data_IF_178521750813
#
_entry.id   IF_178521750813
#
_cell.length_a   1.000
_cell.length_b   1.000
_cell.length_c   1.000
_cell.angle_alpha   90.00
_cell.angle_beta   90.00
_cell.angle_gamma   90.00
#
_symmetry.space_group_name_H-M   'P 1'
#
loop_
_entity.id
_entity.type
_entity.pdbx_description
1 polymer ?
#
# COMPACT_ATOMS: atom_id res chain seq x y z
N UNK A 1 -10.63 17.97 16.46
CA UNK A 1 -11.78 18.55 16.07
C UNK A 1 -11.70 18.44 14.08
N UNK A 2 -11.69 19.24 13.38
CA UNK A 2 -11.67 19.47 11.50
C UNK A 2 -11.47 18.20 11.22
N UNK A 3 -10.93 17.05 11.95
CA UNK A 3 -10.50 15.85 10.65
C UNK A 3 -11.97 14.79 10.68
N UNK A 4 -12.74 15.15 12.44
CA UNK A 4 -13.75 14.38 12.72
C UNK A 4 -14.64 14.79 11.95
N UNK A 5 -14.80 16.43 11.93
CA UNK A 5 -15.83 17.19 11.30
C UNK A 5 -16.33 16.54 10.15
N UNK A 6 -15.00 16.79 9.23
CA UNK A 6 -14.72 16.31 7.59
C UNK A 6 -15.16 14.96 7.50
N UNK A 7 -14.94 13.62 7.70
CA UNK A 7 -15.65 12.73 8.27
C UNK A 7 -16.88 12.46 8.55
N UNK A 8 -17.15 12.90 9.41
CA UNK A 8 -18.62 13.30 9.99
C UNK A 8 -19.62 13.78 8.70
N UNK A 9 -19.19 14.60 7.63
CA UNK A 9 -19.78 15.55 6.35
C UNK A 9 -20.97 14.89 5.80
N UNK A 10 -21.47 15.92 4.74
CA UNK A 10 -22.13 15.32 4.32
C UNK A 10 -21.72 14.58 2.73
N UNK A 11 -20.09 14.61 2.77
CA UNK A 11 -19.93 13.96 1.66
C UNK A 11 -20.19 12.53 1.51
N UNK A 12 -20.58 11.97 3.01
CA UNK A 12 -20.48 10.67 3.01
C UNK A 12 -21.87 9.72 2.63
N UNK A 13 -22.25 10.83 2.01
CA UNK A 13 -23.89 10.36 0.79
C UNK A 13 -23.52 10.34 -0.39
N UNK A 14 -22.19 10.79 -1.13
CA UNK A 14 -22.26 10.97 -2.24
C UNK A 14 -21.46 9.95 -2.66
N UNK A 15 -22.22 9.14 -3.85
CA UNK A 15 -21.60 8.13 -4.82
C UNK A 15 -20.43 8.51 -5.55
N UNK A 16 -19.44 8.22 -6.24
CA UNK A 16 -18.60 9.26 -6.82
C UNK A 16 -17.75 8.17 -7.82
N UNK A 17 -17.93 7.20 -8.02
CA UNK A 17 -17.16 6.19 -8.84
C UNK A 17 -16.60 6.45 -10.27
N UNK A 18 -14.92 6.36 -10.16
CA UNK A 18 -14.08 6.79 -11.26
C UNK A 18 -12.97 7.87 -10.70
N UNK A 19 -12.71 8.84 -11.38
CA UNK A 19 -11.47 9.86 -10.93
C UNK A 19 -12.05 11.12 -11.52
N UNK A 20 -11.30 12.20 -11.23
CA UNK A 20 -12.12 13.55 -11.07
C UNK A 20 -11.57 13.81 -12.77
N UNK A 21 -12.76 14.76 -12.76
CA UNK A 21 -13.16 14.56 -14.08
C UNK A 21 -13.63 12.99 -15.28
N UNK A 22 -13.37 11.84 -14.54
CA UNK A 22 -13.96 10.88 -15.63
C UNK A 22 -14.67 10.10 -15.02
N UNK A 23 -16.25 10.84 -14.01
CA UNK A 23 -16.55 10.04 -13.05
C UNK A 23 -17.97 9.10 -14.04
N UNK A 24 -18.28 7.69 -13.25
CA UNK A 24 -19.07 7.33 -14.09
C UNK A 24 -20.85 8.07 -13.90
N UNK A 25 -21.02 8.36 -12.92
CA UNK A 25 -22.07 9.05 -12.20
C UNK A 25 -21.82 11.05 -11.96
N UNK A 26 -23.41 11.34 -12.39
CA UNK A 26 -23.17 12.85 -12.91
C UNK A 26 -23.29 13.61 -10.85
N UNK A 27 -22.91 14.91 -11.13
CA UNK A 27 -23.36 15.75 -10.07
C UNK A 27 -22.09 15.49 -9.00
N UNK A 28 -20.80 15.08 -8.92
CA UNK A 28 -19.82 15.25 -8.84
C UNK A 28 -18.48 16.43 -8.94
N UNK A 29 -19.05 17.86 -9.09
CA UNK A 29 -18.20 19.19 -9.34
C UNK A 29 -17.55 19.32 -7.76
N UNK A 30 -18.53 19.03 -6.93
CA UNK A 30 -17.84 19.36 -5.54
C UNK A 30 -16.54 18.77 -4.91
N UNK A 31 -17.06 17.07 -5.63
CA UNK A 31 -16.08 15.92 -4.83
C UNK A 31 -15.15 15.98 -5.75
N UNK A 32 -15.07 16.61 -6.95
CA UNK A 32 -13.42 16.45 -7.54
C UNK A 32 -12.91 17.46 -7.28
N UNK A 33 -13.73 18.33 -6.68
CA UNK A 33 -12.95 19.73 -6.14
C UNK A 33 -11.93 19.14 -4.40
N UNK A 34 -12.76 18.20 -3.94
CA UNK A 34 -12.62 17.53 -2.97
C UNK A 34 -11.03 17.24 -2.93
N UNK A 35 -11.35 15.56 -3.99
CA UNK A 35 -10.66 14.78 -4.36
C UNK A 35 -8.98 15.92 -5.17
N UNK A 36 -9.11 16.08 -5.58
CA UNK A 36 -7.99 17.23 -6.33
C UNK A 36 -7.65 17.60 -5.03
N UNK A 37 -7.88 18.28 -4.24
CA UNK A 37 -7.03 19.58 -3.27
C UNK A 37 -6.87 18.04 -1.85
N UNK A 38 -7.22 17.06 -1.98
CA UNK A 38 -6.34 16.22 -1.16
C UNK A 38 -5.41 15.79 -1.81
N UNK A 39 -5.19 15.65 -3.64
CA UNK A 39 -4.59 14.54 -4.09
C UNK A 39 -3.33 15.89 -4.20
N UNK A 40 -3.30 17.09 -4.50
CA UNK A 40 -2.51 17.92 -4.64
C UNK A 40 -1.85 18.42 -3.26
N UNK A 41 -2.63 18.17 -2.18
CA UNK A 41 -1.73 18.36 -0.77
C UNK A 41 -0.57 17.28 -0.62
N UNK A 42 -1.22 15.71 -0.56
CA UNK A 42 -0.17 14.77 -0.32
C UNK A 42 1.09 15.13 -1.65
N UNK A 43 1.08 15.22 -3.45
CA UNK A 43 1.80 15.53 -3.44
C UNK A 43 2.80 16.83 -3.08
N UNK A 44 2.39 17.51 -2.99
CA UNK A 44 3.12 18.92 -2.36
C UNK A 44 3.31 18.26 -0.77
N UNK A 45 3.26 17.58 -0.04
CA UNK A 45 3.54 17.10 1.38
C UNK A 45 4.77 16.34 0.83
N UNK A 46 4.62 15.09 0.10
CA UNK A 46 6.02 13.93 -0.36
C UNK A 46 6.85 14.29 -1.48
N UNK A 47 6.38 15.32 -2.13
CA UNK A 47 6.93 15.84 -3.28
C UNK A 47 7.06 14.29 -4.04
N UNK A 48 5.88 13.70 -4.84
CA UNK A 48 5.44 13.06 -5.69
C UNK A 48 4.67 13.84 -6.83
N UNK A 49 4.86 12.93 -8.07
CA UNK A 49 3.97 13.11 -8.93
C UNK A 49 2.60 12.76 -9.20
N UNK A 50 2.31 11.76 -8.51
CA UNK A 50 1.24 10.87 -8.64
C UNK A 50 0.65 10.47 -7.25
N UNK A 51 -0.84 10.65 -6.86
CA UNK A 51 -1.18 10.52 -5.36
C UNK A 51 -2.52 10.05 -5.91
N UNK A 52 -3.15 8.73 -5.50
CA UNK A 52 -4.21 8.21 -5.31
C UNK A 52 -4.96 8.08 -3.41
N UNK A 53 -5.91 8.67 -3.93
CA UNK A 53 -6.85 8.73 -2.32
C UNK A 53 -7.62 7.88 -1.70
N UNK A 54 -8.03 7.33 -2.79
CA UNK A 54 -9.28 6.31 -2.78
C UNK A 54 -9.25 5.11 -1.83
N UNK A 55 -7.93 4.69 -1.60
CA UNK A 55 -7.97 3.12 -0.77
C UNK A 55 -8.44 3.92 0.75
N UNK A 56 -9.70 2.59 1.11
CA UNK A 56 -10.50 2.93 2.24
C UNK A 56 -9.31 2.68 3.71
N UNK A 57 -8.00 2.25 3.59
CA UNK A 57 -7.26 1.99 4.27
C UNK A 57 -5.95 1.28 3.71
N UNK A 58 -4.80 1.27 4.91
CA UNK A 58 -3.39 0.65 4.41
C UNK A 58 -3.99 -0.80 3.87
N UNK A 59 -4.50 -1.81 4.23
CA UNK A 59 -4.74 -3.00 3.55
C UNK A 59 -4.83 -3.03 2.30
N UNK A 60 -6.03 -2.63 2.13
CA UNK A 60 -6.45 -2.18 0.55
C UNK A 60 -5.75 -1.57 -0.74
N UNK A 61 -5.09 -0.65 0.18
CA UNK A 61 -3.88 0.58 -0.62
C UNK A 61 -2.40 -0.59 -1.19
N UNK A 62 -2.56 -1.38 0.03
CA UNK A 62 -1.38 -2.23 -0.30
C UNK A 62 -2.08 -3.24 -1.61
N UNK A 63 -3.33 -4.12 -1.46
CA UNK A 63 -3.60 -4.82 -2.39
C UNK A 63 -4.25 -4.00 -3.59
N UNK A 64 -4.66 -2.83 -3.89
CA UNK A 64 -4.19 -2.27 -4.91
C UNK A 64 -2.85 -2.21 -5.66
N UNK A 65 -1.56 -1.90 -4.84
CA UNK A 65 -0.57 -2.18 -5.55
C UNK A 65 -0.37 -3.84 -6.22
N UNK A 66 -0.67 -4.63 -5.38
CA UNK A 66 -0.38 -5.91 -5.88
C UNK A 66 -1.22 -5.89 -7.09
N UNK A 67 -2.54 -6.07 -6.78
CA UNK A 67 -3.03 -5.89 -7.69
C UNK A 67 -3.00 -5.18 -9.48
N UNK A 68 -2.15 -4.05 -9.47
CA UNK A 68 -1.97 -3.45 -10.62
C UNK A 68 -0.22 -3.88 -11.29
N UNK A 69 0.23 -4.46 -10.37
CA UNK A 69 1.49 -4.74 -10.68
C UNK A 69 1.92 -6.28 -10.70
N UNK A 70 0.91 -7.04 -10.29
CA UNK A 70 1.45 -8.35 -10.21
C UNK A 70 0.15 -9.37 -11.04
N UNK A 71 0.56 -10.56 -10.88
CA UNK A 71 -0.25 -11.80 -11.33
C UNK A 71 -0.46 -12.82 -10.18
N UNK A 72 -1.57 -13.29 -9.40
CA UNK A 72 -1.84 -14.46 -9.02
C UNK A 72 -0.29 -15.13 -9.07
N UNK A 73 0.15 -15.73 -7.82
CA UNK A 73 2.07 -16.91 -8.19
C UNK A 73 3.04 -16.02 -8.34
N UNK A 74 2.93 -14.67 -8.84
CA UNK A 74 4.29 -13.94 -8.57
C UNK A 74 4.76 -13.84 -7.56
N UNK A 75 5.84 -13.93 -7.78
CA UNK A 75 7.35 -14.28 -6.25
C UNK A 75 6.97 -12.81 -5.29
N UNK A 76 7.04 -12.46 -4.64
CA UNK A 76 6.38 -10.87 -3.48
C UNK A 76 7.59 -11.78 -2.11
N UNK A 77 8.12 -10.07 -1.73
CA UNK A 77 9.79 -10.21 -1.05
C UNK A 77 8.99 -9.43 -0.25
N UNK A 78 9.01 -9.46 1.54
CA UNK A 78 9.01 -8.70 2.11
C UNK A 78 9.18 -9.49 4.00
N UNK A 79 9.38 -8.18 4.35
CA UNK A 79 9.88 -8.71 6.52
C UNK A 79 8.66 -9.24 6.80
N UNK A 80 8.93 -10.37 7.36
CA UNK A 80 7.84 -11.50 7.91
C UNK A 80 7.46 -10.73 9.46
N UNK A 81 6.18 -11.20 9.61
CA UNK A 81 5.46 -10.79 10.42
C UNK A 81 6.61 -10.97 12.37
N UNK A 82 6.83 -11.90 12.36
CA UNK A 82 7.80 -11.96 13.53
C UNK A 82 8.65 -11.63 13.72
N UNK A 83 9.13 -10.91 12.62
CA UNK A 83 10.58 -9.84 13.07
C UNK A 83 10.11 -8.35 12.43
N UNK A 84 9.25 -7.94 12.71
CA UNK A 84 8.29 -6.76 12.41
C UNK A 84 7.91 -6.28 11.33
N UNK A 85 7.26 -6.90 10.72
CA UNK A 85 6.58 -6.63 9.25
C UNK A 85 5.17 -6.71 9.65
N UNK A 86 4.46 -6.76 7.76
CA UNK A 86 3.18 -6.58 8.08
C UNK A 86 2.38 -7.88 7.77
N UNK A 87 1.15 -7.95 8.32
CA UNK A 87 0.42 -8.71 7.38
C UNK A 87 0.18 -8.43 5.88
N UNK A 88 0.27 -7.73 5.57
CA UNK A 88 -0.15 -7.53 3.67
C UNK A 88 1.08 -7.14 3.31
N UNK A 89 2.92 -7.77 3.61
CA UNK A 89 3.63 -7.90 2.96
C UNK A 89 4.37 -9.20 2.70
N UNK A 90 3.02 -10.01 2.48
CA UNK A 90 3.47 -11.41 1.89
C UNK A 90 3.10 -12.65 3.10
N UNK A 91 2.51 -12.34 4.35
CA UNK A 91 2.54 -13.13 5.23
C UNK A 91 1.52 -13.84 5.20
N UNK A 92 1.80 -15.62 5.36
CA UNK A 92 0.92 -16.71 4.46
C UNK A 92 -0.82 -16.99 4.89
N UNK A 93 -1.37 -16.10 5.93
CA UNK A 93 -2.62 -15.79 5.94
C UNK A 93 -3.03 -15.00 5.63
N UNK A 94 -2.62 -14.35 4.72
CA UNK A 94 -3.67 -12.95 4.52
C UNK A 94 -3.62 -13.07 3.06
N UNK A 95 -4.12 -12.46 2.21
CA UNK A 95 -4.46 -12.60 0.87
C UNK A 95 -2.68 -12.46 0.06
N UNK A 96 -1.78 -11.70 0.62
CA UNK A 96 -0.72 -11.31 -0.12
C UNK A 96 0.24 -12.56 -0.14
N UNK A 97 -0.26 -13.61 0.91
CA UNK A 97 0.80 -14.90 0.82
C UNK A 97 0.08 -15.93 0.40
N UNK A 98 -1.59 -15.79 0.64
CA UNK A 98 -2.64 -17.04 0.23
C UNK A 98 -2.53 -16.48 -1.64
N UNK A 99 -2.38 -15.89 -2.18
CA UNK A 99 -2.64 -15.02 -3.95
C UNK A 99 -1.56 -15.31 -4.32
N UNK A 100 0.03 -14.90 -3.74
CA UNK A 100 1.21 -14.80 -4.56
C UNK A 100 2.32 -15.89 -3.38
N UNK A 101 3.54 -16.09 -4.16
CA UNK A 101 4.66 -16.44 -3.67
C UNK A 101 5.26 -16.22 -2.90
N UNK A 102 5.60 -16.14 -1.58
CA UNK A 102 6.07 -15.51 -0.19
C UNK A 102 7.73 -15.50 -0.23
N UNK A 103 8.34 -14.87 -0.27
CA UNK A 103 10.08 -14.78 -0.63
C UNK A 103 9.87 -13.80 0.69
N UNK A 104 10.53 -14.54 1.71
CA UNK A 104 11.17 -13.25 2.94
C UNK A 104 12.63 -13.14 2.89
N UNK A 105 12.83 -11.65 3.23
CA UNK A 105 14.24 -11.19 3.85
C UNK A 105 14.30 -11.17 5.04
N UNK A 106 15.09 -11.20 6.03
CA UNK A 106 15.09 -11.41 7.40
C UNK A 106 15.90 -10.64 8.28
N UNK A 107 15.92 -10.31 9.75
CA UNK A 107 16.97 -9.69 10.38
C UNK A 107 18.33 -10.57 10.72
N UNK A 108 19.29 -9.86 10.65
CA UNK A 108 20.72 -10.19 11.19
C UNK A 108 20.59 -10.69 12.67
N UNK A 109 20.72 -12.12 12.82
CA UNK A 109 20.32 -12.58 14.19
C UNK A 109 20.92 -11.87 15.65
N UNK A 110 22.44 -11.07 15.38
CA UNK A 110 22.82 -10.61 16.67
C UNK A 110 22.33 -9.38 16.61
N UNK A 111 22.50 -8.48 15.61
CA UNK A 111 22.12 -6.83 15.48
C UNK A 111 20.66 -6.52 15.06
N UNK A 112 19.96 -8.03 15.13
CA UNK A 112 18.89 -7.57 14.48
C UNK A 112 18.56 -6.28 13.50
N UNK A 113 19.14 -6.23 13.04
CA UNK A 113 18.93 -5.30 11.79
C UNK A 113 18.84 -5.97 10.64
N UNK A 114 17.94 -5.24 9.87
CA UNK A 114 17.53 -6.20 8.47
C UNK A 114 19.20 -6.74 7.36
N UNK A 115 18.94 -7.88 7.01
CA UNK A 115 20.71 -8.68 6.84
C UNK A 115 20.39 -7.87 5.25
N UNK A 116 20.99 -6.95 4.79
CA UNK A 116 21.02 -7.15 3.50
C UNK A 116 22.00 -7.48 2.52
N UNK A 117 22.62 -8.13 3.14
CA UNK A 117 23.46 -9.17 2.44
C UNK A 117 22.74 -10.12 2.13
N UNK A 118 22.15 -11.46 2.97
CA UNK A 118 20.88 -11.62 2.46
C UNK A 118 20.12 -11.52 1.87
N UNK A 119 19.21 -10.42 1.86
CA UNK A 119 18.05 -9.63 1.11
C UNK A 119 18.78 -9.85 -0.19
N UNK A 120 19.94 -9.21 -0.33
CA UNK A 120 20.12 -9.49 -1.83
C UNK A 120 20.55 -10.61 -2.89
N UNK A 121 21.39 -11.55 -1.86
CA UNK A 121 21.41 -13.23 -2.01
C UNK A 121 20.16 -13.32 -2.41
N UNK A 122 19.44 -13.65 -1.84
CA UNK A 122 17.85 -14.12 -1.81
C UNK A 122 17.24 -13.24 -3.20
N UNK A 123 17.33 -11.95 -3.21
CA UNK A 123 16.64 -11.80 -4.39
C UNK A 123 16.93 -11.54 -5.58
N UNK A 124 18.47 -11.57 -6.01
CA UNK A 124 18.97 -12.11 -6.96
C UNK A 124 18.25 -13.97 -7.51
N UNK A 125 18.77 -14.57 -6.71
CA UNK A 125 17.85 -16.04 -6.36
C UNK A 125 16.69 -16.37 -7.02
N UNK A 126 15.91 -15.29 -6.12
CA UNK A 126 14.65 -16.05 -6.20
C UNK A 126 13.82 -14.97 -7.25
N UNK A 127 14.37 -13.61 -7.39
CA UNK A 127 13.53 -12.56 -8.38
C UNK A 127 12.55 -12.31 -8.27
N UNK A 128 12.48 -11.95 -6.84
CA UNK A 128 10.73 -11.56 -6.57
C UNK A 128 10.44 -10.36 -7.52
N UNK A 129 9.07 -10.26 -7.99
CA UNK A 129 8.57 -8.91 -9.01
C UNK A 129 8.55 -7.91 -8.05
N UNK A 130 8.24 -7.79 -6.53
CA UNK A 130 8.02 -6.77 -5.68
C UNK A 130 8.78 -7.03 -4.10
N UNK A 131 9.29 -6.02 -4.36
CA UNK A 131 10.09 -6.06 -2.65
C UNK A 131 9.07 -5.10 -1.78
N UNK A 132 8.64 -5.53 -0.97
CA UNK A 132 8.08 -4.64 0.54
C UNK A 132 9.34 -4.18 1.58
N UNK A 133 9.36 -3.01 1.19
CA UNK A 133 10.30 -2.08 2.54
C UNK A 133 8.97 -1.61 3.54
N UNK A 134 9.34 -1.52 4.86
CA UNK A 134 9.00 -0.81 5.50
C UNK A 134 8.09 -2.18 6.92
N UNK A 135 7.79 -1.97 7.83
CA UNK A 135 7.71 -2.82 8.74
C UNK A 135 5.87 -1.92 9.90
N UNK A 136 5.98 -2.88 10.67
CA UNK A 136 5.25 -2.34 11.73
C UNK A 136 5.71 -2.62 13.24
N UNK A 137 6.93 -3.12 13.34
CA UNK A 137 7.25 -2.99 14.71
C UNK A 137 8.56 -3.13 14.70
N UNK A 138 9.40 -3.31 13.37
CA UNK A 138 10.80 -3.36 13.11
C UNK A 138 11.23 -1.25 13.54
N UNK A 139 11.90 -1.24 14.75
CA UNK A 139 12.47 -0.08 15.16
C UNK A 139 13.60 0.95 14.36
#
# INVERSE_FOLDING_TARGET
>A
AAVLEATGSIFTNKYAEGYPGARYYAGNEIVDELENVAIERLKALFGCEHANVQPYSGSPANQAVYRALLIPGDKVMGLPLPEGGHLTHGWAVNFSGTDYQRVPYRLHEKTQQIDYDQLRETAKRERPKLIWVGGTAYP
#
